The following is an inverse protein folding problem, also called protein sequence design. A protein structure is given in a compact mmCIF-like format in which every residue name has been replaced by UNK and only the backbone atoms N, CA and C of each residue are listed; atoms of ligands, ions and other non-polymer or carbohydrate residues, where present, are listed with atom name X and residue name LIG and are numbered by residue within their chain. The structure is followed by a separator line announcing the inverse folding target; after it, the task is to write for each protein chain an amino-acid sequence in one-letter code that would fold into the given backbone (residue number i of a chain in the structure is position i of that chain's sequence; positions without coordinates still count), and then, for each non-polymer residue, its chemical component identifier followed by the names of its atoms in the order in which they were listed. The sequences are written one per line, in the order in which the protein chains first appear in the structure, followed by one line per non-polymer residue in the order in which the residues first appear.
data_IF_831770998224
#
_entry.id   IF_831770998224
#
_cell.length_a   1.000
_cell.length_b   1.000
_cell.length_c   1.000
_cell.angle_alpha   90.00
_cell.angle_beta   90.00
_cell.angle_gamma   90.00
#
_symmetry.space_group_name_H-M   'P 1'
#
loop_
_entity.id
_entity.type
_entity.pdbx_description
1 polymer ?
#
# COMPACT_ATOMS: atom_id res chain seq x y z
N UNK A 1 36.99 39.30 47.53
CA UNK A 1 36.51 39.43 46.19
C UNK A 1 36.80 38.27 45.42
N UNK A 2 35.39 37.61 45.25
CA UNK A 2 35.14 37.73 43.30
C UNK A 2 36.24 37.11 42.73
N UNK A 3 35.85 36.00 41.97
CA UNK A 3 35.50 35.46 40.88
C UNK A 3 36.05 33.90 40.90
N UNK A 4 35.49 33.05 40.46
CA UNK A 4 34.14 33.40 38.81
C UNK A 4 33.62 31.66 38.72
N UNK A 5 32.15 31.91 38.74
CA UNK A 5 31.06 31.31 38.53
C UNK A 5 31.79 29.69 37.57
N UNK A 6 31.62 28.71 37.78
CA UNK A 6 31.32 27.66 37.11
C UNK A 6 29.97 27.83 36.32
N UNK A 7 30.03 27.73 35.20
CA UNK A 7 29.16 27.61 34.18
C UNK A 7 28.74 26.50 33.43
N UNK A 8 27.82 25.82 33.65
CA UNK A 8 27.26 24.48 33.09
C UNK A 8 26.59 24.85 31.57
N UNK A 9 27.91 24.11 31.04
CA UNK A 9 27.81 23.87 29.33
C UNK A 9 26.41 22.40 29.29
N UNK A 10 25.27 23.09 29.90
CA UNK A 10 24.33 21.93 29.24
C UNK A 10 23.70 22.55 28.02
N UNK A 11 24.28 22.14 26.69
CA UNK A 11 23.40 22.51 25.12
C UNK A 11 23.10 21.17 24.51
N UNK A 12 22.11 21.23 24.13
CA UNK A 12 21.84 20.12 22.96
C UNK A 12 21.71 19.19 23.12
N UNK A 13 20.58 18.73 23.64
CA UNK A 13 19.60 17.38 23.41
C UNK A 13 18.46 17.67 22.81
N UNK A 14 17.74 18.91 22.14
CA UNK A 14 16.67 19.27 22.11
C UNK A 14 16.77 19.45 20.18
N UNK A 15 17.59 19.24 19.31
CA UNK A 15 17.99 19.87 18.78
C UNK A 15 17.31 18.38 17.54
N UNK A 16 18.15 17.25 18.22
CA UNK A 16 17.67 16.22 17.38
C UNK A 16 16.14 15.64 17.47
N UNK A 17 14.90 15.98 18.47
CA UNK A 17 13.71 15.91 18.01
C UNK A 17 13.51 17.02 17.22
N UNK A 18 13.36 18.03 17.40
CA UNK A 18 12.85 18.80 16.35
C UNK A 18 13.45 18.77 14.53
N UNK A 19 14.14 18.35 14.72
CA UNK A 19 14.49 18.11 13.15
C UNK A 19 13.60 16.62 12.83
N UNK A 20 13.96 15.69 13.65
CA UNK A 20 12.87 13.98 13.45
C UNK A 20 11.27 14.00 13.02
N UNK A 21 10.88 15.47 14.21
CA UNK A 21 9.97 15.99 13.65
C UNK A 21 9.31 16.25 12.58
N UNK A 22 10.10 17.49 11.83
CA UNK A 22 10.19 18.48 11.11
C UNK A 22 10.03 17.31 9.40
N UNK A 23 11.16 16.43 9.67
CA UNK A 23 11.24 15.23 9.34
C UNK A 23 9.89 14.52 8.60
N UNK A 24 9.47 14.00 9.70
CA UNK A 24 8.18 13.13 10.22
C UNK A 24 6.90 13.85 9.43
N UNK A 25 7.04 14.86 9.56
CA UNK A 25 5.94 16.09 9.20
C UNK A 25 6.01 16.09 7.46
N UNK A 26 7.21 16.23 7.10
CA UNK A 26 7.58 16.78 5.73
C UNK A 26 7.29 15.08 4.71
N UNK A 27 7.65 13.94 5.37
CA UNK A 27 7.19 13.03 5.35
C UNK A 27 5.32 12.56 4.79
N UNK A 28 4.65 12.67 6.24
CA UNK A 28 3.58 12.51 6.06
C UNK A 28 2.34 13.38 5.33
N UNK A 29 3.12 15.13 4.76
CA UNK A 29 2.69 15.24 3.86
C UNK A 29 3.10 15.18 2.39
N UNK A 30 4.50 14.99 2.38
CA UNK A 30 4.54 14.11 0.70
C UNK A 30 3.55 12.38 0.57
N UNK A 31 3.57 11.92 1.81
CA UNK A 31 2.72 10.77 1.18
C UNK A 31 0.91 11.45 1.36
N UNK A 32 1.07 12.25 1.67
CA UNK A 32 -0.77 13.29 1.92
C UNK A 32 -0.49 13.82 0.25
N UNK A 33 0.27 14.14 -0.18
CA UNK A 33 0.33 14.75 -1.70
C UNK A 33 -0.03 13.67 -2.79
N UNK A 34 0.83 12.64 -2.77
CA UNK A 34 0.91 11.47 -3.67
C UNK A 34 -0.32 10.71 -4.01
N UNK A 35 -0.72 10.80 -2.49
CA UNK A 35 -1.83 9.80 -2.02
C UNK A 35 -3.21 10.89 -2.94
N UNK A 36 -2.90 12.16 -2.98
CA UNK A 36 -3.93 13.15 -3.61
C UNK A 36 -3.49 13.12 -5.05
N UNK A 37 -2.89 13.27 -5.15
CA UNK A 37 -2.29 13.42 -6.76
C UNK A 37 -2.36 12.09 -7.43
N UNK A 38 -1.65 10.91 -6.82
CA UNK A 38 -1.89 9.40 -7.50
C UNK A 38 -3.75 8.78 -7.00
N UNK A 39 -3.97 8.57 -5.99
CA UNK A 39 -4.73 7.26 -5.79
C UNK A 39 -6.22 8.14 -6.14
N UNK A 40 -6.53 7.26 -6.37
CA UNK A 40 -8.26 7.68 -6.56
C UNK A 40 -9.11 6.77 -6.15
N UNK A 41 -10.18 7.26 -5.41
CA UNK A 41 -11.32 6.74 -5.22
C UNK A 41 -11.89 5.37 -5.73
N UNK A 42 -11.96 3.63 -5.24
CA UNK A 42 -12.63 2.15 -5.81
C UNK A 42 -13.58 2.19 -4.79
N UNK A 43 -14.97 1.45 -5.37
CA UNK A 43 -15.86 1.19 -4.90
C UNK A 43 -15.19 -0.43 -4.96
N UNK A 44 -15.48 -1.36 -3.63
CA UNK A 44 -15.33 -2.74 -3.91
C UNK A 44 -17.07 -2.98 -3.24
N UNK A 45 -17.41 -3.89 -4.04
CA UNK A 45 -18.55 -4.66 -3.92
C UNK A 45 -18.05 -6.07 -3.81
N UNK A 46 -19.06 -6.21 -2.41
CA UNK A 46 -18.21 -7.18 -1.34
C UNK A 46 -19.28 -8.37 -1.65
N UNK A 47 -18.73 -9.75 -1.56
CA UNK A 47 -19.56 -10.61 -1.89
C UNK A 47 -20.62 -11.33 -0.99
N UNK A 48 -20.73 -10.47 0.19
CA UNK A 48 -21.80 -9.90 1.23
C UNK A 48 -23.06 -9.00 0.55
N UNK A 49 -22.74 -8.43 -0.49
CA UNK A 49 -23.80 -7.15 -0.94
C UNK A 49 -23.30 -5.56 -0.14
N UNK A 50 -22.74 -5.74 0.50
CA UNK A 50 -21.85 -4.66 1.09
C UNK A 50 -21.20 -3.90 0.12
N UNK A 51 -21.04 -2.55 0.36
CA UNK A 51 -20.02 -1.54 -0.80
C UNK A 51 -18.35 -1.10 0.64
N UNK A 52 -17.53 -1.27 -0.39
CA UNK A 52 -16.59 -0.95 1.18
C UNK A 52 -15.47 0.78 -0.07
N UNK A 53 -15.74 1.28 0.43
CA UNK A 53 -15.03 3.11 -0.77
C UNK A 53 -13.40 2.65 -0.09
N UNK A 54 -12.72 2.57 -1.08
CA UNK A 54 -11.05 2.74 -0.45
C UNK A 54 -10.80 3.82 -1.75
N UNK A 55 -9.27 4.56 -1.23
CA UNK A 55 -8.20 5.30 -1.24
C UNK A 55 -7.42 4.22 -1.97
N UNK A 56 -6.98 4.70 -3.42
CA UNK A 56 -5.60 3.23 -4.09
C UNK A 56 -5.25 3.61 -5.06
N UNK A 57 -4.27 3.58 -5.48
CA UNK A 57 -3.66 3.88 -6.65
C UNK A 57 -3.88 2.28 -7.40
N UNK A 58 -4.21 2.85 -8.52
CA UNK A 58 -4.27 1.46 -9.71
C UNK A 58 -3.14 1.47 -10.61
N UNK A 59 -2.29 0.05 -10.85
CA UNK A 59 -1.21 -0.10 -11.60
C UNK A 59 -1.62 -0.69 -12.50
N UNK A 60 -1.72 -0.58 -13.52
CA UNK A 60 -2.07 -1.64 -14.89
C UNK A 60 -0.98 -2.83 -15.32
N UNK A 61 0.29 -2.33 -14.61
CA UNK A 61 1.11 -3.46 -15.12
C UNK A 61 2.06 -3.00 -13.68
N UNK A 62 2.55 -4.39 -12.87
CA UNK A 62 3.17 -4.50 -11.70
C UNK A 62 3.95 -5.46 -12.67
N UNK A 63 5.57 -5.13 -13.04
CA UNK A 63 6.65 -6.55 -13.69
C UNK A 63 7.22 -6.82 -12.41
N UNK A 64 7.20 -7.63 -11.26
CA UNK A 64 8.28 -8.57 -10.95
C UNK A 64 9.68 -7.73 -10.43
N UNK A 65 10.37 -7.15 -10.67
CA UNK A 65 11.67 -7.34 -10.45
C UNK A 65 12.58 -8.36 -9.73
N UNK A 66 13.12 -9.17 -10.94
CA UNK A 66 13.55 -10.08 -10.13
C UNK A 66 15.07 -10.12 -9.29
N UNK A 67 14.20 -9.88 -8.29
CA UNK A 67 15.31 -10.25 -6.99
C UNK A 67 15.12 -11.27 -6.63
N UNK A 68 15.89 -12.49 -6.13
CA UNK A 68 15.88 -13.62 -5.71
C UNK A 68 15.29 -13.48 -4.55
N UNK A 69 14.95 -15.14 -3.79
CA UNK A 69 14.30 -15.33 -2.77
C UNK A 69 12.68 -14.76 -2.50
N UNK A 70 11.80 -15.54 -2.62
CA UNK A 70 10.47 -16.01 -1.84
C UNK A 70 9.40 -15.04 -2.11
N UNK A 71 8.59 -15.63 -3.35
CA UNK A 71 7.30 -15.63 -3.43
C UNK A 71 6.51 -14.63 -4.19
N UNK A 72 6.70 -13.77 -4.76
CA UNK A 72 5.69 -13.11 -5.37
C UNK A 72 6.86 -12.53 -7.19
N UNK A 73 6.63 -13.84 -7.82
CA UNK A 73 6.46 -13.74 -9.36
C UNK A 73 5.03 -13.84 -9.24
N UNK A 74 4.08 -12.74 -9.19
CA UNK A 74 2.68 -12.57 -9.34
C UNK A 74 2.91 -11.50 -11.14
N UNK A 75 2.49 -12.07 -11.94
CA UNK A 75 2.28 -11.24 -13.19
C UNK A 75 0.94 -10.77 -12.60
N UNK A 76 0.40 -9.04 -12.00
CA UNK A 76 -0.26 -8.65 -12.03
C UNK A 76 -0.99 -8.15 -13.86
N UNK A 77 -1.57 -9.39 -14.41
CA UNK A 77 -1.66 -9.35 -16.08
C UNK A 77 -3.47 -8.48 -16.24
N UNK A 78 -3.81 -8.09 -14.77
CA UNK A 78 -5.15 -7.46 -14.88
C UNK A 78 -5.31 -6.34 -13.84
N UNK A 79 -3.90 -5.80 -12.99
CA UNK A 79 -3.98 -4.99 -12.64
C UNK A 79 -3.66 -5.40 -10.90
N UNK A 80 -3.32 -4.11 -10.47
CA UNK A 80 -3.02 -4.06 -8.62
C UNK A 80 -3.86 -3.00 -7.91
N UNK A 81 -4.66 -2.66 -7.09
CA UNK A 81 -4.55 -1.59 -6.22
C UNK A 81 -3.88 -1.66 -4.98
N UNK A 82 -3.18 -0.60 -4.82
CA UNK A 82 -2.67 -0.16 -3.77
C UNK A 82 -3.17 0.84 -2.83
N UNK A 83 -3.65 0.13 -2.41
CA UNK A 83 -4.07 0.90 -1.00
C UNK A 83 -3.23 1.41 0.47
N UNK A 84 -3.55 2.64 0.61
CA UNK A 84 -2.50 3.26 1.82
C UNK A 84 -3.63 3.45 2.82
N UNK A 85 -2.73 3.27 4.06
CA UNK A 85 -3.04 3.90 5.69
C UNK A 85 -4.43 3.01 5.71
N UNK A 86 -4.43 1.59 5.17
CA UNK A 86 -5.53 0.95 5.30
C UNK A 86 -5.13 -0.72 5.40
N UNK A 87 -5.31 -1.23 6.50
CA UNK A 87 -4.87 -2.90 6.13
C UNK A 87 -6.02 -3.30 6.14
N UNK A 88 -6.62 -4.10 4.86
CA UNK A 88 -7.71 -4.39 4.63
C UNK A 88 -7.90 -5.88 4.23
N UNK A 89 -8.53 -6.57 5.41
CA UNK A 89 -8.59 -8.20 5.87
C UNK A 89 -8.76 -8.84 4.40
N UNK A 90 -7.99 -9.90 3.80
CA UNK A 90 -8.07 -11.11 2.43
C UNK A 90 -9.60 -11.57 2.55
N UNK A 91 -10.23 -11.94 3.49
CA UNK A 91 -11.46 -12.47 3.92
C UNK A 91 -12.27 -11.83 3.20
N UNK A 92 -12.18 -10.68 3.82
CA UNK A 92 -13.29 -9.24 3.63
C UNK A 92 -13.55 -9.59 1.93
N UNK A 93 -12.58 -8.84 1.33
CA UNK A 93 -12.52 -8.44 0.14
C UNK A 93 -12.47 -9.71 -0.90
N UNK A 94 -11.87 -10.93 -0.88
CA UNK A 94 -11.34 -11.78 -2.05
C UNK A 94 -12.78 -11.91 -2.31
N UNK A 95 -12.25 -11.82 -4.12
CA UNK A 95 -13.82 -12.00 -4.88
C UNK A 95 -14.44 -10.97 -4.74
N UNK A 96 -14.39 -9.59 -4.39
CA UNK A 96 -15.04 -8.51 -4.27
C UNK A 96 -14.67 -7.90 -5.60
N UNK A 97 -15.77 -7.36 -6.57
CA UNK A 97 -15.93 -6.42 -7.78
C UNK A 97 -15.32 -4.58 -7.20
N UNK A 98 -14.62 -4.75 -7.95
CA UNK A 98 -14.23 -3.27 -8.54
C UNK A 98 -14.26 -2.67 -9.86
N UNK A 99 -14.83 -1.38 -10.74
CA UNK A 99 -14.41 -0.82 -11.86
C UNK A 99 -13.22 -0.13 -11.44
N UNK A 100 -12.19 -0.54 -12.68
CA UNK A 100 -11.02 0.24 -13.14
C UNK A 100 -10.99 0.65 -14.22
N UNK A 101 -9.98 1.72 -14.62
CA UNK A 101 -10.25 2.00 -16.25
C UNK A 101 -9.97 0.80 -17.39
N UNK A 102 -9.27 -0.23 -16.61
CA UNK A 102 -9.50 -1.33 -17.85
C UNK A 102 -10.48 -2.34 -17.87
N UNK A 103 -12.07 -1.56 -17.03
CA UNK A 103 -13.07 -2.48 -16.37
C UNK A 103 -13.54 -2.95 -15.16
N UNK A 104 -14.52 -3.43 -15.13
CA UNK A 104 -14.78 -4.32 -13.75
C UNK A 104 -13.46 -5.43 -13.99
N UNK A 105 -13.10 -5.67 -12.65
CA UNK A 105 -12.42 -6.51 -11.95
C UNK A 105 -12.90 -7.14 -10.49
N UNK A 106 -11.90 -8.18 -10.57
CA UNK A 106 -12.42 -8.84 -9.21
C UNK A 106 -10.70 -9.13 -7.92
N UNK A 107 -11.17 -8.69 -7.30
CA UNK A 107 -10.00 -8.76 -5.68
C UNK A 107 -10.23 -10.52 -5.76
N UNK A 108 -8.26 -11.12 -6.17
CA UNK A 108 -7.81 -12.53 -6.28
C UNK A 108 -7.24 -12.41 -5.12
N UNK A 109 -6.14 -11.68 -4.76
CA UNK A 109 -5.68 -11.77 -3.41
C UNK A 109 -5.01 -10.89 -2.81
N UNK A 110 -5.05 -10.37 -2.12
CA UNK A 110 -3.98 -9.42 -1.02
C UNK A 110 -3.08 -9.83 -0.27
N UNK A 111 -2.03 -8.58 -0.65
CA UNK A 111 -0.39 -8.93 -0.01
C UNK A 111 -0.40 -7.68 0.79
N UNK A 112 0.43 -8.04 1.86
CA UNK A 112 0.88 -6.88 2.64
C UNK A 112 2.60 -6.13 2.86
N UNK A 113 3.13 -6.12 1.96
CA UNK A 113 4.10 -5.09 2.08
C UNK A 113 4.59 -4.28 3.03
N UNK A 114 3.73 -3.88 4.45
CA UNK A 114 3.85 -3.94 5.27
C UNK A 114 2.84 -3.65 6.15
N UNK A 115 3.01 -2.59 7.34
CA UNK A 115 1.85 -2.79 8.57
C UNK A 115 0.56 -2.36 7.96
N UNK A 116 0.69 -0.94 7.11
CA UNK A 116 -0.32 -0.08 6.70
C UNK A 116 -0.90 0.30 5.29
N UNK A 117 -0.23 -0.48 4.34
CA UNK A 117 -0.37 -0.90 3.33
C UNK A 117 -0.89 -2.27 2.54
N UNK A 118 -1.95 -2.20 1.85
CA UNK A 118 -2.87 -3.30 1.47
C UNK A 118 -2.52 -3.35 -0.51
N UNK A 119 -2.02 -4.30 -0.65
CA UNK A 119 -1.71 -4.72 -2.02
C UNK A 119 -3.25 -5.60 -2.68
N UNK A 120 -3.94 -5.12 -2.89
CA UNK A 120 -5.21 -6.07 -4.01
C UNK A 120 -4.79 -6.51 -5.23
N UNK A 121 -4.90 -7.50 -5.54
CA UNK A 121 -4.76 -8.06 -6.70
C UNK A 121 -5.59 -8.21 -7.44
N UNK A 122 -5.71 -8.10 -8.46
CA UNK A 122 -6.48 -7.91 -9.47
C UNK A 122 -6.85 -8.76 -10.27
N UNK A 123 -8.29 -9.52 -10.79
CA UNK A 123 -8.28 -10.50 -12.19
C UNK A 123 -9.46 -10.55 -12.76
N UNK A 124 -9.72 -10.83 -14.06
CA UNK A 124 -10.91 -10.59 -14.33
C UNK A 124 -12.30 -12.07 -13.78
N UNK A 125 -11.83 -13.20 -13.09
CA UNK A 125 -12.50 -14.10 -12.51
C UNK A 125 -12.93 -13.47 -11.23
N UNK A 126 -14.25 -13.91 -10.58
CA UNK A 126 -15.14 -13.96 -9.53
C UNK A 126 -14.01 -14.15 -8.17
N UNK A 127 -13.31 -15.64 -8.89
CA UNK A 127 -13.03 -16.50 -7.94
C UNK A 127 -11.27 -16.48 -7.80
N UNK A 128 -10.92 -15.64 -8.66
CA UNK A 128 -9.13 -15.53 -8.45
C UNK A 128 -8.84 -16.74 -9.49
N UNK A 129 -7.73 -16.26 -9.96
CA UNK A 129 -7.19 -16.96 -10.74
C UNK A 129 -6.23 -17.72 -10.34
N UNK A 130 -6.47 -19.22 -9.71
CA UNK A 130 -5.81 -19.84 -8.94
C UNK A 130 -4.63 -20.27 -9.97
N UNK A 131 -3.77 -19.26 -10.17
CA UNK A 131 -2.80 -20.29 -11.34
C UNK A 131 -2.48 -21.64 -11.02
N UNK A 132 -3.20 -22.74 -11.03
CA UNK A 132 -2.67 -23.90 -11.06
C UNK A 132 -1.35 -24.03 -11.46
N UNK A 133 0.30 -24.20 -10.72
CA UNK A 133 1.78 -24.55 -11.59
C UNK A 133 1.53 -25.39 -12.45
N UNK A 134 -0.04 -25.99 -12.91
CA UNK A 134 0.28 -27.15 -14.18
C UNK A 134 -0.61 -26.17 -15.20
N UNK A 135 -1.36 -25.18 -15.41
CA UNK A 135 -1.57 -24.50 -16.55
C UNK A 135 -0.40 -23.80 -17.44
N UNK A 136 0.75 -25.00 -17.64
CA UNK A 136 1.50 -24.55 -18.55
C UNK A 136 1.19 -25.27 -19.56
N UNK A 137 1.48 -24.81 -21.09
CA UNK A 137 1.63 -24.98 -22.30
C UNK A 137 0.62 -26.27 -23.46
N UNK A 138 -0.18 -25.62 -24.03
CA UNK A 138 -0.25 -26.20 -24.87
C UNK A 138 -0.18 -25.34 -26.13
#
# INVERSE_FOLDING_TARGET
MKKLGRTRFALNWNLNMEFDSLFDEAMKCADFAIEGAMASEFRLLLRNGSSLDIKAIFDSKLMPEESSNTRVAFIAEHGVLTVFNMRIEKQLVSGASVDTPLGTRHVSDVLYPDETTSLLILSMKPNGQRVSPNDNFL
#
